data_IF_870307042616
#
_entry.id   IF_870307042616
#
_cell.length_a   1.000
_cell.length_b   1.000
_cell.length_c   1.000
_cell.angle_alpha   90.00
_cell.angle_beta   90.00
_cell.angle_gamma   90.00
#
_symmetry.space_group_name_H-M   'P 1'
#
loop_
_entity.id
_entity.type
_entity.pdbx_description
1 polymer ?
#
# COMPACT_ATOMS: atom_id res chain seq x y z
N UNK A 1 -14.56 4.73 5.29
CA UNK A 1 -13.57 3.81 5.59
C UNK A 1 -13.47 3.11 7.16
N UNK A 2 -12.81 2.50 7.47
CA UNK A 2 -12.54 1.21 8.39
C UNK A 2 -10.76 1.93 8.81
N UNK A 3 -10.70 2.14 10.60
CA UNK A 3 -9.72 2.38 10.26
C UNK A 3 -8.12 1.45 10.33
N UNK A 4 -8.80 0.59 9.89
CA UNK A 4 -7.61 -0.93 9.86
C UNK A 4 -7.49 -1.19 8.38
N UNK A 5 -7.92 -0.40 7.83
CA UNK A 5 -7.73 -0.97 5.70
C UNK A 5 -6.51 -0.87 5.40
N UNK A 6 -5.46 0.13 5.67
CA UNK A 6 -4.27 -0.08 5.27
C UNK A 6 -3.09 -0.63 6.17
N UNK A 7 -1.76 -0.98 5.18
CA UNK A 7 -0.62 -1.50 5.80
C UNK A 7 -0.10 -0.55 6.31
N UNK A 8 0.25 -0.99 7.48
CA UNK A 8 1.65 0.10 7.88
C UNK A 8 2.83 -0.93 8.28
N UNK A 9 3.89 -0.25 8.10
CA UNK A 9 5.41 -1.01 8.27
C UNK A 9 5.56 -0.95 10.01
N UNK A 10 5.71 -2.17 10.25
CA UNK A 10 5.91 -2.35 11.71
C UNK A 10 7.22 -1.96 11.86
N UNK A 11 8.00 -1.44 11.57
CA UNK A 11 9.29 -1.16 11.70
C UNK A 11 9.60 0.51 11.89
N UNK A 12 8.81 1.32 10.99
CA UNK A 12 8.45 2.93 11.07
C UNK A 12 7.52 3.34 10.91
N UNK A 13 6.41 2.87 11.61
CA UNK A 13 4.96 2.97 11.02
C UNK A 13 4.11 3.55 9.85
N UNK A 14 5.20 4.08 9.22
CA UNK A 14 4.92 4.43 8.01
C UNK A 14 3.48 3.65 7.23
N UNK A 15 2.69 4.45 6.12
CA UNK A 15 1.42 3.65 5.74
C UNK A 15 2.25 2.85 4.25
N UNK A 16 2.59 2.10 4.44
CA UNK A 16 3.07 1.62 3.02
C UNK A 16 1.68 1.11 2.18
N UNK A 17 0.66 0.36 1.67
CA UNK A 17 -0.23 0.37 1.05
C UNK A 17 -1.61 1.06 1.86
N UNK A 18 -2.07 1.99 1.17
CA UNK A 18 -3.05 3.01 1.25
C UNK A 18 -4.66 2.51 0.70
N UNK A 19 -4.89 2.03 1.36
CA UNK A 19 -7.02 1.05 0.51
C UNK A 19 -7.66 2.08 1.34
N UNK A 20 -9.02 2.21 0.37
CA UNK A 20 -10.15 2.28 0.48
C UNK A 20 -11.13 1.52 0.31
N UNK A 21 -11.78 0.41 0.97
CA UNK A 21 -12.99 -0.35 0.52
C UNK A 21 -12.40 -1.48 -0.78
N UNK A 22 -12.19 -1.56 -1.50
CA UNK A 22 -11.43 -2.82 -2.69
C UNK A 22 -10.52 -1.68 -3.55
N UNK A 23 -10.39 -0.66 -3.05
CA UNK A 23 -9.05 0.57 -4.05
C UNK A 23 -8.09 0.70 -3.47
N UNK A 24 -6.80 0.37 -4.15
CA UNK A 24 -5.76 1.00 -3.60
C UNK A 24 -5.10 2.25 -4.17
N UNK A 25 -5.30 3.24 -3.28
CA UNK A 25 -4.89 4.46 -3.21
C UNK A 25 -3.77 4.83 -3.38
N UNK A 26 -2.67 3.92 -2.71
CA UNK A 26 -0.85 4.21 -2.80
C UNK A 26 -0.39 2.59 -2.06
N UNK A 27 0.76 3.13 -3.10
CA UNK A 27 1.63 2.21 -2.94
C UNK A 27 3.03 1.93 -2.83
N UNK A 28 3.48 2.19 -1.49
CA UNK A 28 4.89 3.02 -0.61
C UNK A 28 5.87 1.57 -0.57
N UNK A 29 5.85 0.76 -1.45
CA UNK A 29 6.81 -0.03 -1.54
C UNK A 29 7.22 -0.25 -2.56
N UNK A 30 8.82 -0.80 -2.48
CA UNK A 30 10.00 -0.73 -3.70
C UNK A 30 9.86 -2.47 -4.59
N UNK A 31 10.11 -2.41 -5.55
CA UNK A 31 10.07 -3.44 -6.62
C UNK A 31 10.36 -4.94 -6.06
N UNK A 32 11.21 -5.15 -4.49
CA UNK A 32 11.29 -6.16 -3.65
C UNK A 32 9.97 -6.30 -2.54
N UNK A 33 9.32 -5.01 -2.40
CA UNK A 33 8.03 -5.16 -1.47
C UNK A 33 8.28 -5.35 -0.28
N UNK A 34 9.39 -4.43 -0.36
CA UNK A 34 10.11 -3.23 0.97
C UNK A 34 10.06 -1.86 0.93
N UNK A 35 9.46 -1.56 2.35
CA UNK A 35 8.99 -0.21 2.79
C UNK A 35 10.06 0.88 1.93
N UNK A 36 9.58 1.37 1.07
CA UNK A 36 10.16 2.96 0.55
C UNK A 36 11.30 3.92 1.53
N UNK A 37 10.41 4.01 2.48
CA UNK A 37 10.62 5.24 3.77
C UNK A 37 12.42 4.23 4.73
N UNK A 38 12.07 3.07 4.74
CA UNK A 38 13.18 2.58 5.90
C UNK A 38 13.66 1.17 5.80
N UNK A 39 13.09 0.41 4.34
CA UNK A 39 13.68 -0.55 3.12
C UNK A 39 13.37 -2.22 4.55
N UNK A 40 12.11 -1.97 5.32
CA UNK A 40 11.62 -3.13 5.92
C UNK A 40 10.94 -4.17 4.77
N UNK A 41 11.54 -5.23 4.57
CA UNK A 41 10.56 -6.58 3.87
C UNK A 41 9.24 -6.46 4.16
N UNK A 42 8.41 -6.05 3.70
CA UNK A 42 6.69 -6.19 3.92
C UNK A 42 6.39 -7.22 3.50
N UNK A 43 5.59 -8.32 4.19
CA UNK A 43 5.18 -9.54 4.10
C UNK A 43 3.21 -9.32 3.13
N UNK A 44 4.07 -8.75 1.85
CA UNK A 44 2.55 -8.97 0.88
C UNK A 44 3.36 -9.57 -0.68
N UNK A 45 2.48 -10.18 -0.93
CA UNK A 45 3.13 -10.62 -2.63
C UNK A 45 2.34 -10.20 -3.76
N UNK A 46 3.28 -10.42 -4.45
CA UNK A 46 2.73 -9.04 -5.85
C UNK A 46 2.84 -7.98 -5.78
N UNK A 47 2.28 -7.62 -6.93
CA UNK A 47 2.25 -5.40 -6.68
C UNK A 47 0.92 -5.27 -7.79
N UNK A 48 0.29 -4.21 -7.65
CA UNK A 48 -0.55 -4.00 -8.28
C UNK A 48 -0.11 -3.42 -9.54
N UNK A 49 -0.84 -3.15 -11.07
CA UNK A 49 -0.40 -3.03 -12.16
C UNK A 49 -0.59 -1.15 -11.87
N UNK A 50 0.08 -0.25 -12.52
CA UNK A 50 -0.42 0.95 -12.64
C UNK A 50 -1.23 1.79 -12.93
N UNK A 51 -2.09 1.27 -13.55
CA UNK A 51 -3.76 1.23 -13.61
C UNK A 51 -4.42 1.09 -12.70
N UNK A 52 -4.35 0.24 -11.50
CA UNK A 52 -4.90 -0.18 -10.39
C UNK A 52 -4.78 0.66 -9.24
N UNK A 53 -3.60 1.67 -9.14
CA UNK A 53 -3.66 2.57 -8.36
C UNK A 53 -4.24 3.98 -8.23
N UNK A 54 -4.96 4.26 -7.88
CA UNK A 54 -5.55 5.66 -7.48
C UNK A 54 -6.91 5.84 -8.22
N UNK A 55 -7.18 4.47 -8.96
CA UNK A 55 -8.63 4.40 -9.42
C UNK A 55 -9.83 5.04 -8.35
N UNK A 56 -9.96 6.13 -8.09
CA UNK A 56 -11.21 6.61 -7.66
C UNK A 56 -12.13 6.26 -8.65
N UNK A 57 -13.08 5.32 -8.70
CA UNK A 57 -14.34 4.87 -9.29
C UNK A 57 -15.24 6.05 -8.81
N UNK A 58 -14.96 6.93 -8.81
CA UNK A 58 -16.24 8.25 -9.68
C UNK A 58 -17.67 7.77 -8.89
N UNK A 59 -18.36 7.46 -8.21
CA UNK A 59 -19.57 6.69 -8.04
C UNK A 59 -20.62 7.36 -8.76
#
# INVERSE_FOLDING_TARGET
GHPYENTVCPECGQVVVERYGFDILGWNLDEKNRCKFCGYPIAIYGKPTLDAIGRRRLF
#
